data_IF_405093846271
#
_entry.id   IF_405093846271
#
_cell.length_a   1.000
_cell.length_b   1.000
_cell.length_c   1.000
_cell.angle_alpha   90.00
_cell.angle_beta   90.00
_cell.angle_gamma   90.00
#
_symmetry.space_group_name_H-M   'P 1'
#
loop_
_entity.id
_entity.type
_entity.pdbx_description
1 polymer ?
#
# COMPACT_ATOMS: atom_id res chain seq x y z
N UNK A 1 -0.16 26.17 -1.64
CA UNK A 1 0.15 25.69 -3.67
C UNK A 1 -0.52 24.62 -3.78
N UNK A 2 -1.89 24.63 -4.86
CA UNK A 2 -3.09 24.24 -5.16
C UNK A 2 -2.96 22.89 -5.80
N UNK A 3 -3.46 21.90 -5.83
CA UNK A 3 -3.68 20.79 -6.09
C UNK A 3 -3.12 20.80 -8.10
N UNK A 4 -3.74 21.75 -8.22
CA UNK A 4 -3.17 21.85 -9.61
C UNK A 4 -1.86 21.92 -9.92
N UNK A 5 -1.10 22.24 -9.23
CA UNK A 5 0.28 22.76 -9.46
C UNK A 5 0.86 21.08 -8.99
N UNK A 6 0.45 20.05 -8.74
CA UNK A 6 0.96 19.02 -8.26
C UNK A 6 0.52 17.71 -8.98
N UNK A 7 -1.19 17.53 -9.49
CA UNK A 7 -1.50 16.36 -9.99
C UNK A 7 -1.71 17.11 -11.60
N UNK A 8 -1.80 16.50 -12.57
CA UNK A 8 -2.41 16.55 -13.77
C UNK A 8 -3.49 16.82 -13.99
N UNK A 9 -4.72 17.63 -13.91
CA UNK A 9 -5.82 17.94 -14.14
C UNK A 9 -5.99 18.08 -15.10
N UNK A 10 -5.52 18.12 -16.56
CA UNK A 10 -5.99 18.06 -18.05
C UNK A 10 -6.40 16.50 -17.96
N UNK A 11 -5.38 15.55 -17.75
CA UNK A 11 -5.49 14.23 -17.83
C UNK A 11 -6.35 13.21 -16.85
N UNK A 12 -6.49 14.09 -15.98
CA UNK A 12 -7.14 13.69 -14.45
C UNK A 12 -8.02 14.54 -13.65
N UNK A 13 -9.38 14.89 -14.14
CA UNK A 13 -9.94 16.01 -13.65
C UNK A 13 -10.79 15.78 -12.02
N UNK A 14 -9.69 15.45 -11.42
CA UNK A 14 -10.07 14.82 -9.76
C UNK A 14 -10.80 15.97 -8.78
N UNK A 15 -10.38 17.22 -9.53
CA UNK A 15 -11.17 18.39 -8.98
C UNK A 15 -12.96 19.05 -9.93
N UNK A 16 -12.83 18.10 -11.07
CA UNK A 16 -14.40 18.06 -11.52
C UNK A 16 -15.47 17.49 -11.10
N UNK A 17 -15.44 16.58 -10.25
CA UNK A 17 -16.24 15.46 -9.87
C UNK A 17 -17.91 15.45 -11.03
N UNK A 18 -18.32 16.95 -11.17
CA UNK A 18 -19.30 16.47 -11.83
C UNK A 18 -19.50 16.20 -13.24
N UNK A 19 -18.22 16.69 -14.04
CA UNK A 19 -17.94 16.31 -15.36
C UNK A 19 -18.11 15.47 -15.77
N UNK A 20 -18.29 15.01 -17.21
CA UNK A 20 -18.25 14.26 -17.67
C UNK A 20 -16.90 13.00 -17.78
N UNK A 21 -15.76 14.00 -18.12
CA UNK A 21 -14.58 13.19 -18.08
C UNK A 21 -14.12 12.82 -16.84
N UNK A 22 -14.55 13.15 -15.99
CA UNK A 22 -14.47 12.61 -14.60
C UNK A 22 -15.68 11.24 -14.02
N UNK A 23 -16.07 11.76 -14.65
CA UNK A 23 -17.01 9.96 -15.11
C UNK A 23 -16.51 8.94 -15.44
N UNK A 24 -16.19 9.60 -16.56
CA UNK A 24 -15.69 8.07 -17.61
C UNK A 24 -14.36 8.19 -16.95
N UNK A 25 -13.68 8.64 -16.45
CA UNK A 25 -11.99 8.42 -15.48
C UNK A 25 -12.61 7.36 -14.66
N UNK A 26 -13.84 7.31 -13.18
CA UNK A 26 -14.12 6.51 -12.64
C UNK A 26 -14.36 5.11 -13.05
N UNK A 27 -15.77 5.03 -14.26
CA UNK A 27 -15.74 3.88 -14.86
C UNK A 27 -14.76 3.54 -15.68
N UNK A 28 -13.62 3.85 -16.06
CA UNK A 28 -12.61 3.22 -16.38
C UNK A 28 -11.78 2.27 -15.48
N UNK A 29 -11.71 3.29 -14.09
CA UNK A 29 -10.78 2.68 -12.98
C UNK A 29 -11.18 1.74 -12.75
N UNK A 30 -12.67 1.48 -12.07
CA UNK A 30 -13.73 0.62 -11.77
C UNK A 30 -13.56 -0.51 -12.38
N UNK A 31 -13.69 -0.43 -13.59
CA UNK A 31 -13.41 -1.91 -14.76
C UNK A 31 -11.94 -2.37 -14.56
N UNK A 32 -10.79 -1.47 -14.43
CA UNK A 32 -10.01 -2.32 -14.22
C UNK A 32 -9.64 -2.99 -12.95
N UNK A 33 -9.80 -1.71 -11.71
CA UNK A 33 -10.36 -3.10 -10.49
C UNK A 33 -10.82 -4.04 -10.20
N UNK A 34 -11.73 -4.18 -11.26
CA UNK A 34 -12.95 -5.53 -10.86
C UNK A 34 -12.33 -6.40 -12.14
N UNK A 35 -11.46 -6.06 -13.02
CA UNK A 35 -10.86 -7.09 -14.18
C UNK A 35 -9.69 -7.95 -13.54
N UNK A 36 -8.62 -6.67 -12.76
CA UNK A 36 -7.45 -7.25 -12.54
C UNK A 36 -7.05 -6.70 -11.03
N UNK A 37 -7.38 -6.22 -10.38
CA UNK A 37 -7.20 -5.89 -9.16
C UNK A 37 -6.58 -4.79 -8.71
N UNK A 38 -6.66 -3.83 -9.96
CA UNK A 38 -5.01 -3.00 -10.10
C UNK A 38 -5.57 -2.22 -11.52
N UNK A 39 -4.91 -0.54 -10.71
CA UNK A 39 -5.62 0.54 -12.32
C UNK A 39 -3.97 1.15 -12.05
N UNK A 40 -3.91 1.68 -12.97
CA UNK A 40 -2.37 2.76 -12.92
C UNK A 40 -2.92 3.52 -13.72
N UNK A 41 -2.18 4.79 -13.27
CA UNK A 41 -2.80 6.27 -13.91
C UNK A 41 -1.36 6.97 -14.46
N UNK A 42 -0.81 6.66 -15.68
CA UNK A 42 0.28 7.66 -15.78
C UNK A 42 0.06 8.37 -15.85
N UNK A 43 1.61 9.59 -15.20
CA UNK A 43 2.00 10.35 -15.31
C UNK A 43 1.08 11.41 -14.38
N UNK A 44 0.25 10.67 -12.97
CA UNK A 44 -0.83 11.28 -12.51
C UNK A 44 -0.09 12.56 -11.87
N UNK A 45 1.57 12.78 -11.46
CA UNK A 45 1.94 13.70 -10.56
C UNK A 45 2.80 14.54 -11.78
N UNK A 46 2.81 15.74 -11.81
CA UNK A 46 3.18 16.47 -12.94
C UNK A 46 4.83 16.77 -12.04
N UNK A 47 5.69 16.97 -13.25
CA UNK A 47 6.98 16.90 -13.55
C UNK A 47 7.99 17.58 -12.37
N UNK A 48 7.51 18.93 -12.41
CA UNK A 48 7.95 19.73 -10.98
C UNK A 48 7.12 18.85 -9.58
N UNK A 49 5.96 18.68 -9.86
CA UNK A 49 5.83 18.34 -8.21
C UNK A 49 6.62 17.15 -7.69
N UNK A 50 7.12 15.83 -8.95
CA UNK A 50 7.71 15.06 -8.91
C UNK A 50 9.26 15.04 -7.76
N UNK A 51 9.82 15.83 -9.20
CA UNK A 51 11.17 17.07 -8.79
C UNK A 51 11.45 16.90 -7.01
N UNK A 52 10.27 18.32 -6.52
CA UNK A 52 9.98 18.32 -5.21
C UNK A 52 10.17 17.50 -4.22
N UNK A 53 8.96 16.43 -4.37
CA UNK A 53 9.05 14.79 -3.67
C UNK A 53 10.42 14.10 -3.98
N UNK A 54 11.09 14.26 -5.13
CA UNK A 54 12.42 13.43 -4.87
C UNK A 54 12.97 14.29 -4.20
N UNK A 55 13.38 15.40 -3.62
CA UNK A 55 14.29 16.33 -3.21
C UNK A 55 14.13 16.49 -1.26
N UNK A 56 12.23 16.17 -1.53
CA UNK A 56 11.96 15.79 0.00
C UNK A 56 12.86 14.13 0.34
N UNK A 57 12.48 13.41 -0.37
CA UNK A 57 13.33 11.87 0.17
C UNK A 57 14.56 12.26 0.51
N UNK A 58 15.77 12.74 -0.13
CA UNK A 58 16.16 13.08 -0.64
C UNK A 58 17.24 13.88 0.98
N UNK A 59 16.67 14.58 1.40
CA UNK A 59 16.58 15.81 2.21
C UNK A 59 16.05 14.66 3.70
N UNK A 60 15.36 14.00 3.62
CA UNK A 60 14.91 13.04 4.83
C UNK A 60 15.67 11.83 4.68
N UNK A 61 16.64 11.33 4.00
CA UNK A 61 17.22 9.65 3.61
C UNK A 61 18.00 9.83 4.95
N UNK A 62 18.55 10.43 5.81
CA UNK A 62 19.39 10.28 7.11
C UNK A 62 18.34 9.58 8.13
N UNK A 63 16.74 9.90 8.18
CA UNK A 63 15.91 9.94 8.93
C UNK A 63 15.40 8.60 8.65
N UNK A 64 16.10 8.11 7.64
CA UNK A 64 14.97 6.40 7.29
C UNK A 64 15.18 5.29 8.19
N UNK A 65 13.98 4.88 8.44
CA UNK A 65 14.28 3.55 9.35
C UNK A 65 13.95 2.44 8.65
N UNK A 66 15.41 1.59 8.54
CA UNK A 66 15.19 0.12 7.67
C UNK A 66 15.06 -0.71 8.84
N UNK A 67 14.04 -1.79 8.38
CA UNK A 67 13.13 -2.95 8.68
C UNK A 67 13.90 -4.17 8.24
N UNK A 68 14.16 -4.82 9.03
CA UNK A 68 14.40 -6.41 8.18
C UNK A 68 14.08 -7.40 8.78
N UNK A 69 13.36 -8.27 8.00
CA UNK A 69 12.73 -9.70 8.74
C UNK A 69 12.48 -10.23 7.80
N UNK A 70 11.79 -11.56 8.55
CA UNK A 70 11.82 -12.51 7.98
C UNK A 70 10.04 -12.57 8.09
N UNK A 71 9.31 -13.18 6.71
CA UNK A 71 7.83 -13.56 6.75
C UNK A 71 7.35 -13.70 5.87
N UNK A 72 6.21 -14.61 5.85
CA UNK A 72 5.51 -15.24 4.73
C UNK A 72 4.39 -14.54 3.98
N UNK A 73 4.20 -14.92 3.00
CA UNK A 73 3.30 -14.21 2.64
C UNK A 73 1.94 -13.62 2.82
N UNK A 74 1.40 -14.01 4.18
CA UNK A 74 0.45 -13.58 5.46
C UNK A 74 1.08 -12.81 6.59
N UNK A 75 1.72 -12.52 6.92
CA UNK A 75 2.67 -12.05 8.02
C UNK A 75 1.95 -12.60 9.04
N UNK A 76 1.98 -14.35 9.13
CA UNK A 76 1.44 -14.91 10.19
C UNK A 76 2.83 -15.66 10.99
N UNK A 77 2.57 -15.92 12.02
CA UNK A 77 3.89 -17.13 12.54
C UNK A 77 3.73 -18.41 12.21
N UNK A 78 4.78 -18.83 12.15
CA UNK A 78 5.20 -20.23 11.46
C UNK A 78 3.83 -21.22 12.53
N UNK A 79 3.46 -21.67 11.92
CA UNK A 79 2.16 -22.95 12.36
C UNK A 79 3.13 -23.95 12.41
N UNK A 80 3.42 -25.05 12.99
CA UNK A 80 4.27 -26.32 12.63
C UNK A 80 3.38 -27.40 12.90
N UNK A 81 2.08 -26.99 13.35
CA UNK A 81 0.57 -28.13 12.47
C UNK A 81 0.68 -28.46 10.60
N UNK A 82 1.19 -27.45 10.03
CA UNK A 82 0.97 -27.32 8.87
C UNK A 82 2.16 -28.06 8.20
N UNK A 83 2.62 -28.39 7.13
CA UNK A 83 3.65 -28.99 6.14
C UNK A 83 4.05 -28.08 5.71
N UNK A 84 5.49 -28.47 5.79
CA UNK A 84 6.51 -27.38 5.92
C UNK A 84 6.66 -26.85 4.44
N UNK A 85 5.85 -27.10 3.19
CA UNK A 85 5.78 -26.31 2.04
C UNK A 85 4.76 -25.67 1.90
N UNK A 86 3.81 -25.42 3.06
CA UNK A 86 2.38 -24.77 3.49
C UNK A 86 2.71 -22.96 3.25
N UNK A 87 2.20 -21.88 2.31
CA UNK A 87 2.22 -21.36 2.17
C UNK A 87 2.78 -20.24 3.36
N UNK A 88 1.86 -20.40 4.52
CA UNK A 88 2.11 -20.02 5.77
C UNK A 88 3.36 -20.12 6.53
N UNK A 89 4.15 -20.87 5.97
CA UNK A 89 5.56 -21.61 6.24
C UNK A 89 6.83 -21.04 5.13
N UNK A 90 6.38 -20.61 4.39
CA UNK A 90 7.10 -20.08 3.48
C UNK A 90 7.84 -19.11 4.02
N UNK A 91 8.92 -18.50 4.38
CA UNK A 91 9.82 -17.68 4.95
C UNK A 91 10.46 -16.98 4.08
N UNK A 92 10.49 -15.71 3.95
CA UNK A 92 11.60 -14.87 2.77
C UNK A 92 12.32 -13.46 3.83
N UNK A 93 13.31 -13.85 3.34
CA UNK A 93 14.05 -12.20 3.90
C UNK A 93 13.29 -10.67 3.20
N UNK A 94 13.21 -10.18 4.22
CA UNK A 94 12.93 -8.56 4.00
C UNK A 94 13.72 -8.21 3.96
N UNK A 95 14.12 -6.32 3.24
CA UNK A 95 15.17 -5.31 3.71
C UNK A 95 14.42 -4.00 2.79
N UNK A 96 13.88 -3.13 3.86
CA UNK A 96 13.44 -1.88 3.04
C UNK A 96 13.77 -0.87 4.05
N UNK A 97 13.73 0.14 3.60
CA UNK A 97 13.19 1.56 4.49
C UNK A 97 12.56 2.11 4.36
N UNK A 98 11.71 3.06 5.46
CA UNK A 98 10.62 4.21 5.23
C UNK A 98 11.56 5.45 5.84
N UNK A 99 10.46 6.55 5.48
CA UNK A 99 10.81 7.71 5.75
C UNK A 99 9.45 7.81 6.81
N UNK A 100 9.13 7.86 7.45
CA UNK A 100 7.91 7.89 8.33
C UNK A 100 7.17 9.45 7.72
N UNK A 101 5.88 9.65 8.12
CA UNK A 101 4.46 10.34 7.16
C UNK A 101 5.25 11.30 8.57
N UNK A 102 5.36 11.38 9.75
CA UNK A 102 5.75 12.74 10.75
C UNK A 102 7.11 13.09 10.35
N UNK A 103 8.25 12.37 9.86
CA UNK A 103 9.15 12.93 9.39
C UNK A 103 9.13 14.42 7.76
N UNK A 104 7.79 13.92 7.59
CA UNK A 104 7.33 14.73 5.98
C UNK A 104 6.97 16.40 6.49
N UNK A 105 7.38 17.40 5.46
CA UNK A 105 7.33 18.66 5.56
C UNK A 105 5.33 18.82 5.54
N UNK A 106 4.86 19.36 6.36
CA UNK A 106 3.72 19.99 6.47
C UNK A 106 3.03 20.27 5.21
N UNK A 107 4.07 21.36 4.73
CA UNK A 107 3.43 21.48 3.52
C UNK A 107 3.63 21.18 2.15
N UNK A 108 4.42 20.25 2.26
CA UNK A 108 5.25 19.30 0.99
C UNK A 108 4.11 19.18 0.36
N UNK A 109 4.20 18.68 -0.93
CA UNK A 109 3.27 17.85 -2.29
C UNK A 109 2.86 17.04 -2.10
N UNK A 110 3.55 15.94 -1.15
CA UNK A 110 3.01 14.82 -0.75
C UNK A 110 1.69 15.04 0.34
N UNK A 111 1.94 15.61 0.97
CA UNK A 111 1.07 16.18 2.06
C UNK A 111 -0.29 16.29 1.50
N UNK A 112 -0.09 17.73 0.74
CA UNK A 112 -1.02 18.18 -0.19
C UNK A 112 -1.80 17.31 -0.36
N UNK A 113 -1.61 16.76 -0.93
CA UNK A 113 -2.20 15.26 -2.45
C UNK A 113 -3.18 14.37 -1.06
N UNK A 114 -2.26 14.08 -0.10
CA UNK A 114 -2.83 12.59 0.26
C UNK A 114 -4.22 14.19 1.65
N UNK A 115 -3.60 14.99 2.05
CA UNK A 115 -5.00 15.72 2.55
C UNK A 115 -6.35 16.26 1.84
N UNK A 116 -5.99 16.48 0.90
CA UNK A 116 -6.82 16.98 -0.35
C UNK A 116 -7.85 16.17 -0.57
N UNK A 117 -9.52 17.04 -0.59
CA UNK A 117 -10.84 16.39 -0.38
C UNK A 117 -10.85 15.41 -1.83
N UNK A 118 -10.09 16.28 -2.74
CA UNK A 118 -10.22 15.73 -4.33
C UNK A 118 -9.80 14.72 -4.53
N UNK A 119 -8.38 14.38 -3.66
CA UNK A 119 -7.82 13.00 -3.73
C UNK A 119 -8.67 12.05 -3.02
N UNK A 120 -9.12 12.33 -1.79
CA UNK A 120 -9.70 11.31 -1.43
C UNK A 120 -11.25 10.70 -1.81
N UNK A 121 -12.29 11.98 -2.14
CA UNK A 121 -13.33 11.76 -3.60
C UNK A 121 -12.28 10.99 -4.67
N UNK A 122 -11.96 10.84 -5.35
CA UNK A 122 -11.69 10.29 -6.94
C UNK A 122 -11.20 8.88 -5.67
N UNK A 123 -10.07 8.71 -5.05
CA UNK A 123 -10.11 7.08 -4.51
C UNK A 123 -11.34 6.51 -4.12
N UNK A 124 -12.09 7.13 -3.29
CA UNK A 124 -13.38 6.90 -3.22
C UNK A 124 -14.08 6.26 -3.78
N UNK A 125 -13.98 6.96 -5.33
CA UNK A 125 -15.41 7.48 -5.88
C UNK A 125 -14.29 6.13 -6.83
N UNK A 126 -13.53 5.76 -7.38
CA UNK A 126 -12.65 4.59 -7.89
C UNK A 126 -12.65 3.33 -7.50
N UNK A 127 -12.69 3.22 -6.31
CA UNK A 127 -13.25 1.99 -5.64
C UNK A 127 -14.23 1.38 -4.81
N UNK A 128 -14.95 2.77 -5.45
CA UNK A 128 -16.40 1.88 -4.95
C UNK A 128 -16.91 2.12 -3.60
N UNK A 129 -16.02 2.54 -2.81
CA UNK A 129 -16.13 2.22 -1.41
C UNK A 129 -16.40 3.97 -0.45
N UNK A 130 -17.33 3.48 0.34
CA UNK A 130 -17.96 4.84 0.97
C UNK A 130 -18.55 4.65 1.93
N UNK A 131 -18.64 5.08 3.17
CA UNK A 131 -17.02 6.34 3.55
C UNK A 131 -15.84 5.21 3.25
N UNK A 132 -14.79 6.34 2.81
CA UNK A 132 -13.22 5.92 3.04
C UNK A 132 -12.66 7.50 3.91
N UNK A 133 -11.74 6.95 4.51
CA UNK A 133 -10.99 7.92 5.50
C UNK A 133 -9.54 8.06 5.14
N UNK A 134 -9.23 8.95 5.16
CA UNK A 134 -7.61 9.19 5.49
C UNK A 134 -7.22 8.38 7.10
N UNK A 135 -5.90 7.54 6.50
CA UNK A 135 -5.74 6.97 7.95
C UNK A 135 -4.97 7.57 8.47
N UNK A 136 -5.57 7.46 10.28
CA UNK A 136 -5.08 8.00 11.53
C UNK A 136 -3.70 7.93 12.06
N UNK A 137 -2.97 6.91 11.36
CA UNK A 137 -1.79 6.60 11.81
C UNK A 137 -0.59 7.20 11.51
N UNK A 138 0.15 8.40 12.60
CA UNK A 138 0.83 8.93 12.35
C UNK A 138 2.10 8.57 11.54
N UNK A 139 2.21 7.54 11.93
CA UNK A 139 3.92 7.32 11.18
C UNK A 139 3.67 7.04 10.01
N UNK A 140 2.23 5.69 9.60
CA UNK A 140 2.03 5.15 8.27
C UNK A 140 0.96 5.71 7.13
N UNK A 141 0.69 6.91 7.73
CA UNK A 141 -0.63 7.37 6.67
C UNK A 141 -0.17 7.70 5.10
N UNK A 142 1.26 8.19 5.25
CA UNK A 142 1.42 8.60 3.96
C UNK A 142 3.53 8.45 3.77
N UNK A 143 4.22 7.31 4.25
CA UNK A 143 5.27 7.01 4.22
C UNK A 143 5.94 7.06 2.91
N UNK A 144 7.00 7.24 2.60
CA UNK A 144 8.03 6.78 1.78
C UNK A 144 8.44 5.94 2.19
N UNK A 145 8.67 4.86 1.07
CA UNK A 145 9.42 3.31 1.04
C UNK A 145 10.87 3.36 -0.32
N UNK A 146 11.87 3.63 0.46
CA UNK A 146 12.91 3.11 0.01
C UNK A 146 13.58 1.91 -0.37
N UNK A 147 14.15 1.39 -1.29
CA UNK A 147 15.15 -0.09 -1.26
C UNK A 147 16.02 0.73 -2.27
N UNK A 148 17.08 0.40 -2.11
CA UNK A 148 18.58 0.35 -2.51
C UNK A 148 18.87 -0.85 -2.96
N UNK A 149 19.95 -1.30 -3.96
CA UNK A 149 20.93 -2.07 -4.60
C UNK A 149 20.67 -3.53 -3.49
N UNK A 150 20.13 -4.59 -4.31
CA UNK A 150 20.15 -5.95 -3.62
C UNK A 150 18.93 -6.04 -2.68
N UNK A 151 17.82 -4.82 -2.81
CA UNK A 151 16.53 -5.02 -1.74
C UNK A 151 15.78 -5.48 -2.40
N UNK A 152 14.68 -5.86 -2.10
CA UNK A 152 13.32 -7.09 -2.77
C UNK A 152 12.11 -6.74 -1.82
N UNK A 153 11.00 -6.69 -1.92
CA UNK A 153 10.24 -7.34 -1.36
C UNK A 153 9.19 -8.40 -2.03
N UNK A 154 9.52 -9.68 -1.00
CA UNK A 154 9.19 -10.70 -1.30
C UNK A 154 7.07 -10.81 -1.26
N UNK A 155 7.16 -12.11 -1.99
CA UNK A 155 5.29 -12.30 -2.24
C UNK A 155 4.56 -12.22 -0.66
N UNK A 156 3.26 -11.25 -0.98
CA UNK A 156 2.92 -11.26 0.16
C UNK A 156 1.57 -10.63 -0.33
N UNK A 157 0.24 -10.78 0.87
CA UNK A 157 -1.03 -10.20 0.60
C UNK A 157 -0.54 -8.95 1.30
N UNK A 158 -1.50 -8.10 1.33
CA UNK A 158 -1.38 -6.13 2.20
C UNK A 158 -2.43 -7.02 2.87
N UNK A 159 -2.39 -5.97 4.63
CA UNK A 159 -3.15 -6.55 5.42
C UNK A 159 -4.48 -5.20 4.88
N UNK A 160 -3.99 -4.08 4.15
CA UNK A 160 -5.41 -3.26 3.74
C UNK A 160 -5.86 -3.90 2.76
N UNK A 161 -7.41 -3.19 2.57
CA UNK A 161 -7.92 -4.05 1.38
C UNK A 161 -7.48 -3.01 0.04
N UNK A 162 -6.74 -1.68 0.13
CA UNK A 162 -6.82 -1.58 -1.42
C UNK A 162 -5.77 -0.61 -0.81
N UNK A 163 -4.49 -0.44 -1.21
CA UNK A 163 -3.31 0.05 -1.37
C UNK A 163 -2.94 1.27 -2.49
N UNK A 164 -2.39 2.28 -2.32
CA UNK A 164 -2.01 3.26 -3.20
C UNK A 164 -0.69 3.55 -3.76
N UNK A 165 0.01 3.70 -4.49
CA UNK A 165 1.12 3.90 -4.33
C UNK A 165 1.82 5.15 -5.76
N UNK A 166 2.50 6.02 -5.35
CA UNK A 166 2.91 7.12 -6.67
C UNK A 166 4.05 6.42 -6.51
N UNK A 167 4.81 6.42 -7.98
CA UNK A 167 6.20 6.28 -8.12
C UNK A 167 6.91 7.38 -8.34
N UNK A 168 8.20 7.86 -7.39
CA UNK A 168 8.81 8.97 -7.06
C UNK A 168 10.46 8.81 -7.65
N UNK A 169 10.68 7.86 -7.69
CA UNK A 169 12.28 7.42 -8.57
C UNK A 169 12.17 5.64 -8.46
N UNK A 170 12.31 5.63 -9.64
CA UNK A 170 12.67 4.43 -10.59
C UNK A 170 13.96 4.21 -10.32
N UNK A 171 14.20 1.95 -9.78
CA UNK A 171 15.33 2.02 -10.18
C UNK A 171 15.81 1.66 -11.53
N UNK A 172 17.61 1.48 -11.38
CA UNK A 172 18.27 1.50 -12.69
C UNK A 172 17.60 0.42 -13.53
N UNK A 173 17.61 -1.05 -12.63
CA UNK A 173 17.10 -2.15 -13.20
C UNK A 173 16.27 -2.91 -11.96
N UNK A 174 15.24 -3.88 -12.44
CA UNK A 174 14.70 -4.43 -11.34
C UNK A 174 13.53 -3.59 -10.87
N UNK A 175 13.33 -3.66 -9.43
CA UNK A 175 12.03 -2.93 -8.75
C UNK A 175 11.03 -3.21 -9.72
N UNK A 176 10.21 -4.32 -10.63
CA UNK A 176 9.33 -4.20 -11.28
C UNK A 176 8.09 -4.88 -10.13
N UNK A 177 7.25 -4.00 -10.01
CA UNK A 177 6.00 -4.83 -9.34
C UNK A 177 5.46 -5.71 -10.11
N UNK A 178 5.35 -6.97 -9.63
CA UNK A 178 4.82 -7.99 -10.14
C UNK A 178 3.35 -8.94 -9.00
N UNK A 179 2.32 -9.16 -9.53
CA UNK A 179 1.13 -9.47 -8.96
C UNK A 179 0.31 -10.44 -9.74
N UNK A 180 -0.69 -11.13 -9.03
CA UNK A 180 -1.33 -12.10 -8.76
C UNK A 180 -2.34 -11.88 -9.08
N UNK A 181 -3.66 -11.12 -9.27
CA UNK A 181 -4.82 -10.96 -9.20
C UNK A 181 -5.58 -12.02 -8.55
N UNK A 182 -6.73 -11.46 -8.04
CA UNK A 182 -7.57 -11.97 -7.02
C UNK A 182 -6.81 -13.31 -6.86
N UNK A 183 -6.45 -13.79 -6.41
CA UNK A 183 -5.22 -15.08 -6.01
C UNK A 183 -6.11 -15.57 -4.83
N UNK A 184 -6.61 -14.87 -4.27
CA UNK A 184 -7.73 -15.65 -2.77
C UNK A 184 -9.01 -14.68 -2.42
N UNK A 185 -10.04 -15.08 -1.91
CA UNK A 185 -11.30 -14.44 -1.62
C UNK A 185 -11.68 -14.14 -0.06
N UNK A 186 -12.27 -13.25 0.23
CA UNK A 186 -12.77 -13.67 1.57
C UNK A 186 -12.90 -15.19 2.41
N UNK A 187 -13.95 -15.90 1.03
CA UNK A 187 -13.96 -17.05 1.64
C UNK A 187 -12.85 -18.22 1.46
N UNK A 188 -12.11 -17.96 0.48
CA UNK A 188 -11.17 -18.80 0.49
C UNK A 188 -9.25 -18.35 -0.06
N UNK A 189 -8.64 -19.06 0.73
CA UNK A 189 -7.37 -18.37 0.88
C UNK A 189 -6.52 -19.18 -0.50
N UNK A 190 -7.16 -20.42 -0.81
CA UNK A 190 -7.00 -20.68 -2.19
C UNK A 190 -4.79 -20.72 -2.43
N UNK A 191 -4.59 -21.78 -1.06
CA UNK A 191 -3.26 -21.94 -1.11
C UNK A 191 -2.57 -22.66 -1.89
N UNK A 192 -3.56 -23.59 -2.36
CA UNK A 192 -2.79 -24.50 -3.99
C UNK A 192 -2.68 -23.86 -5.11
N UNK A 193 -3.15 -22.30 -5.88
CA UNK A 193 -2.50 -21.38 -6.49
C UNK A 193 -1.44 -20.48 -5.91
N UNK A 194 -1.45 -19.86 -4.30
CA UNK A 194 -0.71 -19.44 -3.81
C UNK A 194 0.51 -19.96 -3.93
N UNK A 195 0.72 -21.54 -3.57
CA UNK A 195 1.93 -22.19 -3.26
C UNK A 195 2.56 -22.67 -4.69
N UNK A 196 1.59 -22.63 -5.92
CA UNK A 196 2.15 -22.34 -7.63
C UNK A 196 2.68 -21.36 -7.61
N UNK A 197 2.42 -20.02 -7.29
CA UNK A 197 3.36 -19.09 -7.55
C UNK A 197 4.25 -18.74 -6.90
N UNK A 198 4.39 -19.11 -5.60
CA UNK A 198 5.95 -19.48 -4.55
C UNK A 198 6.57 -20.25 -5.12
N UNK A 199 6.08 -21.46 -5.86
CA UNK A 199 7.28 -22.10 -6.46
C UNK A 199 7.67 -21.93 -7.79
N UNK A 200 6.94 -20.83 -8.58
CA UNK A 200 8.00 -20.06 -9.76
C UNK A 200 6.61 -20.34 -11.11
N UNK A 201 5.07 -20.68 -10.74
CA UNK A 201 4.52 -20.76 -11.46
C UNK A 201 4.28 -18.47 -11.71
N UNK A 202 4.31 -18.37 -13.30
CA UNK A 202 3.89 -17.14 -13.79
C UNK A 202 2.85 -17.11 -14.49
N UNK A 203 1.86 -18.61 -14.16
CA UNK A 203 0.81 -18.40 -15.24
C UNK A 203 -0.65 -17.32 -14.78
N UNK A 204 -0.29 -17.15 -13.72
CA UNK A 204 -1.32 -15.67 -13.16
C UNK A 204 -0.54 -14.87 -12.83
N UNK A 205 0.83 -13.83 -12.96
CA UNK A 205 1.50 -13.77 -12.35
C UNK A 205 1.81 -12.18 -13.71
N UNK A 206 0.83 -10.78 -13.35
CA UNK A 206 1.78 -9.97 -14.22
C UNK A 206 2.75 -8.90 -14.00
N UNK A 207 3.40 -8.51 -14.69
CA UNK A 207 4.04 -7.49 -14.04
C UNK A 207 3.36 -5.98 -14.37
N UNK A 208 4.38 -4.88 -13.76
CA UNK A 208 4.39 -3.66 -13.97
C UNK A 208 5.97 -3.19 -13.88
N UNK A 209 5.77 -1.89 -15.06
CA UNK A 209 6.93 -1.27 -14.85
C UNK A 209 6.63 0.01 -14.87
N UNK A 210 6.12 0.30 -13.52
CA UNK A 210 5.55 1.71 -12.77
C UNK A 210 7.05 2.53 -13.41
N UNK A 211 6.42 4.10 -13.97
CA UNK A 211 7.34 5.10 -14.39
C UNK A 211 6.93 6.11 -13.46
N UNK A 212 8.30 7.25 -13.37
CA UNK A 212 8.08 8.15 -12.00
C UNK A 212 6.49 8.90 -12.48
N UNK A 213 6.16 9.68 -11.23
CA UNK A 213 4.87 10.15 -11.32
C UNK A 213 3.60 9.52 -11.74
N UNK A 214 3.50 8.03 -11.73
CA UNK A 214 2.60 6.79 -11.81
C UNK A 214 1.74 7.19 -10.60
N UNK A 215 0.64 7.12 -10.60
CA UNK A 215 -0.40 6.35 -9.30
C UNK A 215 -0.66 5.15 -9.62
N UNK A 216 -0.40 4.18 -8.89
CA UNK A 216 -1.55 2.90 -8.57
C UNK A 216 -2.28 2.83 -7.49
N UNK A 217 -3.52 2.00 -7.78
CA UNK A 217 -4.61 1.62 -6.90
C UNK A 217 -4.35 0.35 -7.20
N UNK A 218 -4.56 -0.18 -5.55
CA UNK A 218 -4.61 -2.14 -5.91
C UNK A 218 -5.07 -2.53 -4.88
N UNK A 219 -5.75 -3.58 -5.01
CA UNK A 219 -6.78 -4.46 -4.29
C UNK A 219 -5.61 -5.49 -3.57
N UNK A 220 -4.54 -4.85 -2.91
CA UNK A 220 -3.49 -5.96 -2.59
C UNK A 220 -3.85 -6.84 -1.51
N UNK A 221 -4.94 -7.00 -0.60
CA UNK A 221 -5.08 -7.68 0.28
C UNK A 221 -5.79 -9.38 -0.52
N UNK A 222 -6.22 -9.34 -1.17
CA UNK A 222 -6.56 -10.06 -2.35
C UNK A 222 -5.85 -10.94 -3.74
N UNK A 223 -4.84 -9.77 -4.16
CA UNK A 223 -3.87 -10.09 -5.22
C UNK A 223 -2.58 -9.94 -4.56
N UNK A 224 -2.16 -11.34 -4.73
CA UNK A 224 -0.96 -11.59 -3.77
C UNK A 224 0.80 -11.00 -4.89
N UNK A 225 1.21 -10.13 -4.41
CA UNK A 225 2.52 -9.58 -4.89
C UNK A 225 3.59 -9.46 -4.69
N UNK A 226 4.49 -7.96 -5.40
CA UNK A 226 5.91 -8.53 -4.99
C UNK A 226 6.81 -7.11 -5.78
N UNK A 227 7.82 -6.54 -4.76
CA UNK A 227 8.87 -6.11 -6.11
C UNK A 227 10.06 -6.74 -6.04
N UNK A 228 10.71 -7.18 -7.45
CA UNK A 228 11.31 -7.46 -7.69
C UNK A 228 13.13 -7.22 -7.56
N UNK A 229 13.98 -7.69 -7.35
CA UNK A 229 15.01 -7.29 -7.20
C UNK A 229 15.65 -6.00 -7.22
N UNK A 230 15.86 -5.12 -6.79
CA UNK A 230 17.03 -3.51 -7.21
C UNK A 230 18.29 -3.75 -7.72
N UNK A 231 18.33 -3.82 -8.96
CA UNK A 231 19.63 -3.53 -9.78
C UNK A 231 20.22 -2.51 -9.87
N UNK A 232 21.57 -2.31 -9.86
CA UNK A 232 22.19 -0.91 -10.40
C UNK A 232 22.38 -0.02 -9.34
N UNK A 233 22.52 1.14 -9.03
CA UNK A 233 22.76 2.44 -8.20
C UNK A 233 21.91 2.77 -7.58
N UNK A 234 21.22 3.10 -8.37
CA UNK A 234 19.85 3.92 -8.48
C UNK A 234 18.63 3.62 -7.64
N UNK A 235 18.05 3.75 -6.53
CA UNK A 235 17.84 3.45 -5.31
C UNK A 235 16.32 3.78 -5.66
N UNK A 236 15.14 2.75 -5.47
CA UNK A 236 13.49 3.02 -6.01
C UNK A 236 13.16 3.94 -4.59
N UNK A 237 12.31 4.92 -5.01
CA UNK A 237 11.53 5.31 -3.57
C UNK A 237 9.94 5.68 -4.24
N UNK A 238 9.27 5.52 -3.45
CA UNK A 238 8.10 4.83 -3.72
C UNK A 238 6.71 5.64 -2.59
N UNK A 239 6.30 6.25 -2.46
CA UNK A 239 5.19 6.95 -2.27
C UNK A 239 4.17 6.27 -1.36
N UNK A 240 3.18 5.71 -0.44
CA UNK A 240 2.26 4.59 -0.26
C UNK A 240 1.21 5.71 0.62
N UNK A 241 0.28 6.32 0.19
CA UNK A 241 -0.60 7.14 0.64
C UNK A 241 -2.06 6.32 1.07
N UNK A 242 -2.13 6.06 2.06
CA UNK A 242 -3.20 4.91 2.92
C UNK A 242 -4.79 6.00 3.09
N UNK A 243 -5.59 5.02 2.74
CA UNK A 243 -6.86 5.65 2.76
C UNK A 243 -7.66 4.16 3.41
N UNK A 244 -8.44 4.17 4.36
CA UNK A 244 -8.69 3.31 5.50
C UNK A 244 -10.77 3.67 5.41
N UNK A 245 -11.25 1.99 5.47
CA UNK A 245 -12.72 2.35 6.25
C UNK A 245 -13.10 2.38 7.45
N UNK A 246 -11.96 2.48 8.39
CA UNK A 246 -12.20 2.61 9.77
C UNK A 246 -11.17 3.95 10.06
N UNK A 247 -11.71 4.71 10.37
CA UNK A 247 -10.89 6.10 10.37
C UNK A 247 -10.11 6.15 12.08
N UNK A 248 -10.84 5.32 12.65
CA UNK A 248 -9.95 5.02 14.92
C UNK A 248 -8.52 3.91 14.34
N UNK A 249 -8.63 3.39 13.26
CA UNK A 249 -7.92 2.36 13.14
C UNK A 249 -6.33 2.88 13.11
N UNK A 250 -5.28 2.46 13.94
CA UNK A 250 -3.56 2.53 13.73
C UNK A 250 -3.27 1.51 13.60
N UNK A 251 -1.52 1.36 13.30
CA UNK A 251 -1.28 0.01 13.67
C UNK A 251 -0.86 -0.34 15.14
N UNK A 252 -0.72 -1.62 15.50
CA UNK A 252 -0.10 -1.85 17.18
C UNK A 252 1.08 -1.47 17.31
N UNK A 253 1.59 -1.22 18.39
CA UNK A 253 2.93 -0.76 18.63
C UNK A 253 4.10 -1.29 18.29
N UNK A 254 4.04 -2.68 18.67
CA UNK A 254 5.16 -3.38 17.75
C UNK A 254 5.24 -3.55 16.62
N UNK A 255 4.09 -3.95 15.83
CA UNK A 255 4.03 -3.06 14.29
C UNK A 255 4.62 -1.72 13.38
N UNK A 256 4.15 -0.87 14.48
CA UNK A 256 4.84 0.34 14.43
C UNK A 256 5.98 0.39 14.51
N UNK A 257 6.91 -0.22 15.96
CA UNK A 257 8.37 -0.53 15.99
C UNK A 257 9.47 -1.24 15.26
N UNK A 258 8.37 -2.29 14.40
CA UNK A 258 9.10 -3.13 13.90
C UNK A 258 9.52 -2.03 12.50
N UNK A 259 8.17 -1.65 11.58
CA UNK A 259 8.33 -0.98 10.55
C UNK A 259 8.88 0.46 10.27
N UNK A 260 8.59 1.79 11.64
CA UNK A 260 8.79 2.68 11.52
C UNK A 260 9.90 3.12 12.71
N UNK A 261 10.17 1.86 13.31
CA UNK A 261 11.40 2.17 14.30
C UNK A 261 10.59 2.96 15.33
N UNK A 262 9.58 3.22 15.84
CA UNK A 262 8.94 3.94 16.98
C UNK A 262 7.36 3.20 17.21
N UNK A 263 6.70 3.88 18.48
CA UNK A 263 5.60 3.77 18.15
C UNK A 263 5.36 4.78 19.38
N UNK A 264 4.34 5.12 19.19
CA UNK A 264 3.62 6.55 19.33
C UNK A 264 2.33 6.44 20.42
N UNK A 265 2.22 7.36 21.63
CA UNK A 265 0.95 7.09 22.22
C UNK A 265 -0.62 6.38 21.81
N UNK A 266 -0.56 7.35 20.58
CA UNK A 266 -2.14 6.90 19.80
C UNK A 266 -2.03 5.37 19.61
N UNK A 267 -0.94 4.16 19.38
CA UNK A 267 -0.56 3.24 19.04
C UNK A 267 -1.35 2.64 20.21
N UNK A 268 -0.71 2.72 21.18
CA UNK A 268 -1.08 1.96 23.26
C UNK A 268 -2.32 2.34 23.10
N UNK A 269 -2.87 3.76 23.05
CA UNK A 269 -4.44 3.81 23.52
C UNK A 269 -5.57 3.26 22.41
N UNK A 270 -5.31 3.39 20.85
CA UNK A 270 -6.42 2.35 19.85
C UNK A 270 -6.36 0.82 20.39
N UNK A 271 -5.08 0.02 20.34
CA UNK A 271 -5.01 -1.14 20.63
C UNK A 271 -5.27 -1.62 22.18
N UNK A 272 -5.74 -1.06 22.70
CA UNK A 272 -6.79 -1.68 23.90
C UNK A 272 -7.12 -2.99 23.94
N UNK A 273 -6.80 -3.54 22.69
CA UNK A 273 -7.76 -5.43 22.69
C UNK A 273 -6.55 -5.65 22.79
N UNK A 274 -6.51 -7.08 23.58
CA UNK A 274 -5.57 -8.37 23.57
C UNK A 274 -5.64 -8.80 21.91
N UNK A 275 -5.09 -8.60 21.34
CA UNK A 275 -5.22 -9.35 19.90
C UNK A 275 -3.98 -9.66 19.94
N UNK A 276 -3.76 -11.52 19.98
CA UNK A 276 -2.85 -12.53 20.25
C UNK A 276 -2.18 -12.33 18.81
N UNK A 277 -0.62 -11.66 19.08
CA UNK A 277 0.40 -11.81 18.34
C UNK A 277 0.01 -10.79 17.15
N UNK A 278 1.74 -10.24 16.91
CA UNK A 278 1.58 -9.36 15.57
C UNK A 278 1.64 -10.20 14.01
N UNK A 279 1.63 -11.33 13.91
CA UNK A 279 1.76 -12.23 13.15
C UNK A 279 0.39 -12.80 12.41
N UNK A 280 -0.70 -12.61 13.58
CA UNK A 280 -1.91 -13.07 13.27
C UNK A 280 -2.75 -11.45 12.61
N UNK A 281 -1.75 -10.79 12.20
CA UNK A 281 -2.34 -9.49 11.88
C UNK A 281 -3.27 -9.34 10.69
N UNK A 282 -3.11 -10.47 10.08
CA UNK A 282 -4.31 -10.88 8.78
C UNK A 282 -5.52 -11.12 9.23
N UNK A 283 -5.61 -12.28 10.05
CA UNK A 283 -6.92 -12.90 10.91
C UNK A 283 -7.63 -12.16 11.77
N UNK A 284 -6.72 -10.74 12.90
CA UNK A 284 -6.96 -10.09 13.22
C UNK A 284 -7.64 -8.88 12.93
N UNK A 285 -7.08 -8.99 11.67
CA UNK A 285 -7.81 -7.52 10.69
C UNK A 285 -9.28 -7.91 10.15
N UNK A 286 -9.53 -9.35 10.34
CA UNK A 286 -11.01 -9.81 9.84
C UNK A 286 -11.97 -10.06 11.09
N UNK A 287 -11.27 -10.17 12.21
CA UNK A 287 -12.12 -9.90 13.63
C UNK A 287 -12.49 -8.42 14.03
N UNK A 288 -11.32 -7.46 13.87
CA UNK A 288 -11.52 -6.08 13.89
C UNK A 288 -12.39 -5.66 13.25
N UNK A 289 -12.38 -6.12 11.94
CA UNK A 289 -13.70 -5.59 10.50
C UNK A 289 -15.10 -6.35 11.25
N UNK A 290 -14.99 -7.04 11.43
CA UNK A 290 -16.22 -7.78 12.07
C UNK A 290 -16.94 -7.62 13.58
N UNK A 291 -15.81 -7.30 14.41
CA UNK A 291 -16.11 -6.77 15.98
C UNK A 291 -16.73 -5.21 15.87
N UNK A 292 -16.12 -4.31 14.80
CA UNK A 292 -15.97 -3.10 14.81
C UNK A 292 -16.28 -2.31 13.89
N UNK A 293 -16.55 -2.53 12.60
CA UNK A 293 -17.07 -2.30 11.51
C UNK A 293 -18.34 -1.73 11.64
N UNK A 294 -19.16 -2.54 12.47
CA UNK A 294 -20.41 -2.20 12.68
C UNK A 294 -20.24 -0.39 13.70
N UNK A 295 -19.43 -0.13 14.44
CA UNK A 295 -19.21 0.62 15.35
C UNK A 295 -19.78 2.33 14.51
N UNK A 296 -19.06 1.59 13.05
CA UNK A 296 -18.95 3.03 12.45
C UNK A 296 -21.04 3.03 11.63
N UNK A 297 -21.74 2.03 12.03
CA UNK A 297 -22.76 2.00 11.34
C UNK A 297 -22.51 1.06 9.68
N UNK A 298 -21.38 0.59 9.07
CA UNK A 298 -21.68 -0.49 8.21
C UNK A 298 -21.71 -1.16 8.35
N UNK A 299 -22.43 -1.90 8.13
CA UNK A 299 -23.27 -3.23 7.53
C UNK A 299 -22.74 -4.31 6.66
N UNK A 300 -21.82 -5.38 7.01
CA UNK A 300 -21.26 -6.49 6.37
C UNK A 300 -21.97 -6.99 5.94
N UNK A 301 -22.57 -6.89 4.86
CA UNK A 301 -23.73 -7.62 4.13
C UNK A 301 -22.95 -9.35 3.39
#
# INVERSE_FOLDING_TARGET
MEIKNIVNLRDYPIDQTGSREYQDLIAKNRKLLDKDGCCVLPKFVLSESLKRMKEEVERNLPKTHWTKDHHNPYFSKDDENLSKDHPKRVFSFRESGYINSDDLEEQSDLNKIYESEEMLKFVSDSLGVFPLYRWSDPLGKNPYSIMHKDHYFPWHFDGNEFTLSILVQKAEKGGLFEYAPDLRSVENENFDEVTKVLRGSRDKVKSLDLQPGDLQIFKGRFSMHRVTKIEGNTSRYIELPTYVKDSYRVNKPEHSKQVYGKALPIHYERNNVEVDGLMDWYENRFYWFRKYGNANGIELT
#
